data_IF_100548542347
#
_entry.id   IF_100548542347
#
_cell.length_a   1.000
_cell.length_b   1.000
_cell.length_c   1.000
_cell.angle_alpha   90.00
_cell.angle_beta   90.00
_cell.angle_gamma   90.00
#
_symmetry.space_group_name_H-M   'P 1'
#
loop_
_entity.id
_entity.type
_entity.pdbx_description
1 polymer ?
#
# COMPACT_ATOMS: atom_id res chain seq x y z
N UNK A 1 -19.90 -15.87 49.07
CA UNK A 1 -20.53 -15.33 48.18
C UNK A 1 -19.13 -15.16 47.36
N UNK A 2 -18.06 -15.74 46.65
CA UNK A 2 -17.40 -15.39 45.46
C UNK A 2 -17.43 -15.64 44.42
N UNK A 3 -17.43 -14.23 43.80
CA UNK A 3 -17.84 -14.69 42.36
C UNK A 3 -16.35 -14.58 41.37
N UNK A 4 -15.81 -15.29 40.85
CA UNK A 4 -15.53 -15.73 40.04
C UNK A 4 -15.40 -15.61 38.98
N UNK A 5 -14.78 -14.26 38.29
CA UNK A 5 -14.95 -13.90 36.94
C UNK A 5 -14.11 -14.53 36.11
N UNK A 6 -15.42 -15.30 34.91
CA UNK A 6 -14.59 -16.45 34.27
C UNK A 6 -14.26 -15.31 32.63
N UNK A 7 -13.08 -14.75 32.85
CA UNK A 7 -12.70 -14.03 31.47
C UNK A 7 -12.86 -15.51 30.49
N UNK A 8 -13.97 -15.37 29.37
CA UNK A 8 -14.36 -15.61 28.39
C UNK A 8 -12.56 -15.00 27.06
N UNK A 9 -11.83 -15.81 27.09
CA UNK A 9 -11.08 -15.32 25.59
C UNK A 9 -11.86 -16.31 24.95
N UNK A 10 -12.48 -15.34 23.60
CA UNK A 10 -13.02 -15.62 22.29
C UNK A 10 -11.37 -15.77 21.43
N UNK A 11 -11.43 -16.91 20.76
CA UNK A 11 -10.23 -16.72 19.51
C UNK A 11 -11.16 -16.27 18.80
N UNK A 12 -10.35 -14.93 18.37
CA UNK A 12 -9.96 -13.83 17.21
C UNK A 12 -9.72 -14.85 16.02
N UNK A 13 -10.57 -15.41 15.69
CA UNK A 13 -10.69 -16.34 14.23
C UNK A 13 -10.60 -15.38 12.92
N UNK A 14 -8.80 -14.93 12.82
CA UNK A 14 -8.62 -14.02 11.39
C UNK A 14 -8.83 -15.25 10.35
N UNK A 15 -9.69 -14.56 9.89
CA UNK A 15 -10.08 -14.86 8.36
C UNK A 15 -8.62 -14.45 7.85
N UNK A 16 -8.08 -15.28 7.35
CA UNK A 16 -7.13 -14.98 6.12
C UNK A 16 -7.93 -14.27 4.86
N UNK A 17 -8.13 -13.21 4.92
CA UNK A 17 -8.39 -12.11 3.95
C UNK A 17 -7.44 -12.78 2.75
N UNK A 18 -7.63 -13.34 1.82
CA UNK A 18 -6.58 -13.57 0.67
C UNK A 18 -5.98 -12.10 0.44
N UNK A 19 -5.07 -11.48 0.23
CA UNK A 19 -4.52 -10.22 0.12
C UNK A 19 -4.39 -10.16 -1.66
N UNK A 20 -5.60 -10.00 -2.28
CA UNK A 20 -6.50 -9.15 -3.33
C UNK A 20 -5.63 -8.38 -3.80
N UNK A 21 -6.04 -8.02 -5.08
CA UNK A 21 -5.19 -7.10 -6.12
C UNK A 21 -5.36 -5.30 -5.45
N UNK A 22 -5.83 -5.30 -4.34
CA UNK A 22 -5.86 -4.07 -3.52
C UNK A 22 -5.16 -4.76 -2.02
N UNK A 23 -3.98 -3.95 -1.64
CA UNK A 23 -3.41 -4.43 -0.19
C UNK A 23 -1.92 -4.54 -0.47
N UNK A 24 -1.39 -4.69 0.49
CA UNK A 24 0.32 -4.43 0.83
C UNK A 24 0.94 -5.69 -0.22
N UNK A 25 2.26 -5.00 -1.13
CA UNK A 25 2.87 -5.40 -2.03
C UNK A 25 3.88 -6.04 -1.68
N UNK A 26 5.30 -5.34 -2.40
CA UNK A 26 6.70 -5.89 -1.59
C UNK A 26 6.76 -5.36 -0.44
N UNK A 27 7.93 -5.92 0.69
CA UNK A 27 8.03 -4.93 1.69
C UNK A 27 9.81 -5.46 2.04
N UNK A 28 10.56 -4.72 2.40
CA UNK A 28 11.62 -5.16 3.74
C UNK A 28 11.48 -4.85 4.77
N UNK A 29 11.74 -5.11 6.21
CA UNK A 29 11.50 -5.19 7.37
C UNK A 29 12.53 -5.75 8.38
N UNK A 30 12.63 -4.57 9.54
CA UNK A 30 13.51 -5.49 10.44
C UNK A 30 12.91 -5.17 11.61
N UNK A 31 12.97 -5.68 13.06
CA UNK A 31 12.16 -6.20 14.32
C UNK A 31 11.41 -7.07 14.45
N UNK A 32 10.98 -7.34 16.23
CA UNK A 32 11.24 -6.29 16.78
C UNK A 32 12.22 -5.77 17.28
N UNK A 33 13.13 -5.08 18.00
CA UNK A 33 14.23 -4.63 18.79
C UNK A 33 13.98 -5.71 20.21
N UNK A 34 15.30 -5.59 20.71
CA UNK A 34 15.61 -6.41 22.43
C UNK A 34 14.82 -5.49 22.88
N UNK A 35 14.00 -6.17 24.43
CA UNK A 35 13.52 -5.75 25.32
C UNK A 35 14.63 -4.66 26.06
N UNK A 36 13.81 -3.28 26.00
CA UNK A 36 14.07 -2.25 26.25
C UNK A 36 15.71 -1.66 25.53
N UNK A 37 15.11 -1.55 23.91
CA UNK A 37 15.65 -1.31 23.14
C UNK A 37 15.06 -0.58 21.88
N UNK A 38 15.46 0.25 21.22
CA UNK A 38 14.31 1.14 19.96
C UNK A 38 15.04 1.43 19.40
N UNK A 39 14.62 1.79 18.14
CA UNK A 39 15.28 2.44 17.02
C UNK A 39 15.41 4.23 17.34
N UNK A 40 16.47 4.73 17.44
CA UNK A 40 16.37 6.41 17.42
C UNK A 40 16.73 6.88 16.58
N UNK A 41 17.44 6.51 15.64
CA UNK A 41 17.55 7.59 13.91
C UNK A 41 17.05 6.51 12.87
N UNK A 42 16.50 6.79 12.00
CA UNK A 42 16.10 6.15 10.86
C UNK A 42 15.79 6.90 9.42
N UNK A 43 16.92 6.73 8.56
CA UNK A 43 17.13 7.54 7.58
C UNK A 43 16.66 6.22 6.28
N UNK A 44 16.15 6.80 5.46
CA UNK A 44 16.18 6.03 3.70
C UNK A 44 15.43 7.03 2.81
N UNK A 45 16.46 6.19 1.59
CA UNK A 45 15.75 7.46 0.62
C UNK A 45 15.19 6.98 -0.68
N UNK A 46 13.86 7.19 -1.15
CA UNK A 46 13.45 6.51 -2.50
C UNK A 46 13.97 7.27 -3.66
N UNK A 47 14.71 6.47 -4.65
CA UNK A 47 14.62 6.96 -5.49
C UNK A 47 13.34 6.81 -6.97
N UNK A 48 12.69 8.00 -6.87
CA UNK A 48 10.55 7.81 -7.25
C UNK A 48 11.13 6.91 -8.52
N UNK A 49 10.13 6.05 -8.69
CA UNK A 49 10.21 5.53 -9.67
C UNK A 49 8.94 6.01 -10.49
N UNK A 50 8.92 5.31 -11.86
CA UNK A 50 8.05 5.74 -12.63
C UNK A 50 6.45 5.16 -12.39
N UNK A 51 5.25 6.41 -12.15
CA UNK A 51 4.14 6.41 -12.01
C UNK A 51 3.71 4.27 -12.11
N UNK A 52 3.15 4.02 -11.53
CA UNK A 52 1.94 2.40 -11.44
C UNK A 52 1.37 2.94 -13.24
N UNK A 53 1.13 1.76 -13.69
CA UNK A 53 0.83 2.08 -14.97
C UNK A 53 -0.62 0.98 -15.09
N UNK A 54 -2.12 1.29 -15.34
CA UNK A 54 -2.38 2.45 -14.89
C UNK A 54 -1.97 3.53 -13.55
N UNK A 55 -1.94 4.92 -13.55
CA UNK A 55 -2.21 5.40 -12.39
C UNK A 55 -3.15 5.55 -12.25
N UNK A 56 -3.48 4.81 -10.71
CA UNK A 56 -5.15 5.08 -11.06
C UNK A 56 -5.37 5.21 -9.09
N UNK A 57 -5.69 3.45 -8.65
CA UNK A 57 -6.17 3.95 -7.14
C UNK A 57 -4.73 4.54 -6.35
N UNK A 58 -4.81 4.70 -5.38
CA UNK A 58 -3.80 5.30 -3.82
C UNK A 58 -2.98 4.20 -3.73
N UNK A 59 -1.79 4.41 -4.59
CA UNK A 59 -0.50 3.73 -3.70
C UNK A 59 0.37 4.60 -3.53
N UNK A 60 0.26 4.27 -2.40
CA UNK A 60 1.59 4.74 -1.16
C UNK A 60 2.87 3.72 -1.28
N UNK A 61 4.01 4.85 -1.54
CA UNK A 61 5.60 4.18 -1.05
C UNK A 61 6.05 4.48 0.58
N UNK A 62 6.55 3.44 1.32
CA UNK A 62 6.44 4.13 2.21
C UNK A 62 7.80 3.47 2.88
N UNK A 63 8.09 4.51 4.02
CA UNK A 63 8.95 3.23 4.98
C UNK A 63 8.75 4.28 6.55
N UNK A 64 8.66 3.05 7.80
CA UNK A 64 8.27 3.72 8.50
C UNK A 64 8.92 2.66 9.67
N UNK A 65 8.01 3.03 11.01
CA UNK A 65 8.59 2.48 12.38
C UNK A 65 7.28 2.26 13.16
N UNK A 66 7.16 0.68 13.26
CA UNK A 66 6.26 0.85 14.30
C UNK A 66 6.34 1.07 15.84
N UNK A 67 5.69 1.84 16.74
CA UNK A 67 6.14 1.61 18.00
C UNK A 67 5.66 1.30 19.02
N UNK A 68 5.97 1.48 20.03
CA UNK A 68 5.21 0.89 21.68
C UNK A 68 3.74 1.29 21.73
N UNK A 69 3.49 2.46 21.46
CA UNK A 69 1.87 3.00 21.74
C UNK A 69 1.06 2.46 20.67
N UNK A 70 1.46 1.69 19.75
CA UNK A 70 0.58 0.98 18.79
C UNK A 70 0.43 2.29 17.21
N UNK A 71 1.30 3.65 17.37
CA UNK A 71 1.20 3.83 16.08
C UNK A 71 2.34 3.47 14.59
N UNK A 72 2.10 4.02 13.94
CA UNK A 72 2.83 3.87 13.03
C UNK A 72 3.72 4.86 12.32
N UNK A 73 4.76 5.65 12.70
CA UNK A 73 5.30 6.49 11.93
C UNK A 73 5.84 6.16 10.19
N UNK A 74 5.47 7.03 9.91
CA UNK A 74 5.39 6.44 8.30
C UNK A 74 5.61 8.16 7.04
N UNK A 75 6.53 8.16 6.51
CA UNK A 75 6.38 8.96 5.69
C UNK A 75 5.90 7.94 4.56
N UNK A 76 5.60 8.78 3.12
CA UNK A 76 4.59 8.46 2.24
C UNK A 76 5.13 9.20 0.99
N UNK A 77 5.31 8.11 -0.13
CA UNK A 77 5.38 8.75 -1.59
C UNK A 77 4.53 8.22 -2.15
N UNK A 78 3.14 9.20 -2.31
CA UNK A 78 2.06 8.35 -2.79
C UNK A 78 1.74 8.73 -4.36
N UNK A 79 0.98 7.98 -5.37
CA UNK A 79 0.90 7.97 -6.67
C UNK A 79 -0.82 7.52 -6.57
N UNK A 80 -1.17 8.41 -7.39
CA UNK A 80 -2.82 8.98 -7.58
C UNK A 80 -3.34 9.38 -8.70
N UNK A 81 -4.38 9.09 -9.35
CA UNK A 81 -4.86 10.25 -10.59
C UNK A 81 -6.11 11.29 -10.40
N UNK A 82 -6.79 11.09 -9.32
CA UNK A 82 -7.98 12.04 -9.16
C UNK A 82 -7.23 12.97 -7.83
N UNK A 83 -8.16 14.07 -7.63
CA UNK A 83 -8.06 14.74 -6.30
C UNK A 83 -8.57 14.09 -4.73
N UNK A 84 -7.65 12.96 -4.44
CA UNK A 84 -7.67 12.32 -3.88
C UNK A 84 -7.08 13.07 -2.30
N UNK A 85 -6.30 13.40 -2.40
CA UNK A 85 -5.79 15.03 -1.77
C UNK A 85 -5.60 16.65 -1.93
N UNK A 86 -5.33 17.17 -0.69
CA UNK A 86 -5.49 18.72 -0.80
C UNK A 86 -4.52 19.34 -0.86
N UNK A 87 -2.73 18.54 -0.72
CA UNK A 87 -1.86 19.29 -0.82
C UNK A 87 -1.23 19.60 -2.29
N UNK A 88 -1.23 18.25 -2.53
CA UNK A 88 -0.37 18.23 -4.37
C UNK A 88 -1.51 18.14 -5.18
N UNK A 89 -2.89 17.72 -5.27
CA UNK A 89 -3.84 17.41 -6.15
C UNK A 89 -3.47 17.00 -7.29
N UNK A 90 -4.50 16.89 -8.20
CA UNK A 90 -4.14 15.71 -9.31
C UNK A 90 -2.68 15.35 -10.01
N UNK A 91 -2.35 14.01 -9.56
CA UNK A 91 -1.07 13.87 -9.91
C UNK A 91 -1.22 13.59 -11.67
N UNK A 92 -0.17 13.67 -12.85
CA UNK A 92 0.18 12.82 -14.13
C UNK A 92 1.60 12.89 -14.31
N UNK A 93 1.76 11.42 -13.78
CA UNK A 93 3.08 10.61 -13.85
C UNK A 93 4.14 11.34 -12.73
N UNK A 94 3.57 12.27 -11.94
CA UNK A 94 4.07 12.53 -10.95
C UNK A 94 3.93 12.01 -9.48
N UNK A 95 4.27 12.21 -8.13
CA UNK A 95 3.99 11.34 -6.78
C UNK A 95 3.81 13.06 -6.40
N UNK A 96 3.37 12.56 -4.68
CA UNK A 96 3.28 13.25 -3.47
C UNK A 96 3.73 12.71 -2.54
N UNK A 97 4.89 13.59 -1.88
CA UNK A 97 5.69 13.67 -0.69
C UNK A 97 5.00 14.46 0.39
N UNK A 98 5.67 13.48 1.63
CA UNK A 98 4.97 14.18 2.76
C UNK A 98 5.19 13.18 4.48
N UNK A 99 5.57 13.84 5.42
CA UNK A 99 5.93 13.18 6.72
C UNK A 99 4.70 12.80 7.21
N UNK A 100 4.44 11.96 7.91
CA UNK A 100 3.07 11.15 8.65
C UNK A 100 2.90 10.02 9.57
N UNK A 101 2.51 9.98 10.18
CA UNK A 101 1.98 9.22 11.25
C UNK A 101 0.46 8.66 11.36
N UNK A 102 0.43 7.19 11.21
CA UNK A 102 -0.78 6.65 11.28
C UNK A 102 -1.12 6.92 12.76
N UNK A 103 -2.09 7.56 13.32
CA UNK A 103 -2.33 6.92 14.81
C UNK A 103 -3.76 6.81 14.87
N UNK A 104 -3.99 6.00 16.04
CA UNK A 104 -5.45 5.90 16.02
C UNK A 104 -6.89 6.97 15.88
N UNK A 105 -6.72 8.16 15.76
CA UNK A 105 -7.16 8.87 14.94
C UNK A 105 -7.10 9.08 13.52
N UNK A 106 -6.74 8.33 12.93
CA UNK A 106 -5.89 8.39 11.45
C UNK A 106 -4.51 9.06 11.15
N UNK A 107 -4.82 9.36 9.65
CA UNK A 107 -3.40 9.42 9.87
C UNK A 107 -3.39 11.16 9.41
N UNK A 108 -2.04 11.77 9.98
CA UNK A 108 -1.89 12.91 10.61
C UNK A 108 -0.04 13.24 9.76
N UNK A 109 -0.30 14.86 9.65
CA UNK A 109 1.33 14.68 8.80
C UNK A 109 1.38 15.90 8.60
N UNK A 110 2.62 16.30 7.73
CA UNK A 110 3.02 17.40 7.52
C UNK A 110 2.50 18.06 5.99
N UNK A 111 3.41 18.98 5.30
CA UNK A 111 3.32 19.20 4.49
C UNK A 111 3.34 18.44 3.58
N UNK A 112 2.54 18.11 2.44
CA UNK A 112 2.39 17.78 1.04
C UNK A 112 2.92 18.05 -0.18
N UNK A 113 4.10 17.45 -0.77
CA UNK A 113 5.04 18.30 -2.12
C UNK A 113 5.27 17.32 -2.89
N UNK A 114 4.72 17.55 -4.00
CA UNK A 114 4.91 17.15 -5.04
C UNK A 114 6.69 17.07 -5.65
N UNK A 115 6.69 15.45 -5.70
CA UNK A 115 8.04 14.75 -6.22
C UNK A 115 8.00 14.30 -7.78
N UNK A 116 9.03 14.25 -8.25
CA UNK A 116 8.52 13.65 -9.76
C UNK A 116 9.82 12.10 -9.56
N UNK A 117 9.61 11.55 -10.93
CA UNK A 117 10.47 10.72 -11.17
C UNK A 117 11.72 11.01 -11.09
N UNK A 118 12.97 10.07 -10.72
CA UNK A 118 14.20 10.18 -10.66
C UNK A 118 14.38 11.24 -9.21
N UNK A 119 13.54 12.10 -8.52
CA UNK A 119 14.31 12.62 -7.24
C UNK A 119 14.24 11.55 -6.08
N UNK A 120 15.41 12.32 -5.73
CA UNK A 120 15.83 11.30 -4.06
C UNK A 120 14.95 12.02 -2.98
N UNK A 121 14.09 10.78 -2.41
CA UNK A 121 12.91 11.29 -1.24
C UNK A 121 13.40 10.79 -0.17
N UNK A 122 14.13 11.72 0.84
CA UNK A 122 14.81 11.36 1.88
C UNK A 122 13.91 11.11 3.42
N UNK A 123 13.51 10.03 3.60
CA UNK A 123 12.36 10.04 4.80
C UNK A 123 13.48 10.00 6.06
N UNK A 124 13.41 10.74 6.93
CA UNK A 124 14.16 10.51 8.67
C UNK A 124 13.37 10.82 9.40
N UNK A 125 14.02 10.12 10.14
CA UNK A 125 13.15 9.98 11.69
C UNK A 125 13.83 10.13 12.99
N UNK A 126 13.37 10.60 13.90
CA UNK A 126 14.93 10.96 14.84
C UNK A 126 13.63 10.93 16.53
N UNK A 127 14.29 10.38 17.02
CA UNK A 127 14.02 10.75 18.62
C UNK A 127 14.76 11.26 19.17
N UNK A 128 13.24 12.24 19.87
CA UNK A 128 13.87 13.52 20.88
C UNK A 128 13.94 13.54 22.41
N UNK A 129 14.98 12.96 22.74
CA UNK A 129 15.06 12.80 23.99
C UNK A 129 14.52 13.73 25.24
N UNK A 130 14.23 15.22 24.62
CA UNK A 130 13.43 16.21 25.54
C UNK A 130 11.97 15.99 25.63
N UNK A 131 11.37 15.74 24.44
CA UNK A 131 10.18 15.56 23.90
C UNK A 131 9.21 13.95 24.30
N UNK A 132 10.25 13.26 24.05
CA UNK A 132 9.50 11.51 23.59
C UNK A 132 8.89 11.90 22.49
N UNK A 133 9.47 12.07 21.64
CA UNK A 133 8.84 12.09 20.26
C UNK A 133 9.72 12.02 19.19
N UNK A 134 9.06 11.11 18.18
CA UNK A 134 9.85 11.32 16.77
C UNK A 134 9.90 12.38 15.81
N UNK A 135 10.75 13.07 15.94
CA UNK A 135 11.09 13.98 15.00
C UNK A 135 10.89 13.70 13.29
N UNK A 136 10.24 13.96 12.72
CA UNK A 136 10.20 13.40 10.52
C UNK A 136 10.10 14.70 10.25
N UNK A 137 11.52 14.16 9.17
CA UNK A 137 12.02 14.88 7.71
C UNK A 137 11.48 14.35 6.63
N UNK A 138 11.08 15.18 5.57
CA UNK A 138 11.23 14.76 4.15
C UNK A 138 11.63 15.55 3.27
N UNK A 139 12.65 15.18 2.71
CA UNK A 139 13.88 15.90 1.76
C UNK A 139 13.30 15.27 0.31
N UNK A 140 13.22 16.49 -0.37
CA UNK A 140 13.62 16.38 -2.10
C UNK A 140 14.57 16.25 -2.55
N UNK A 141 15.65 15.75 -2.88
CA UNK A 141 16.85 16.27 -3.63
C UNK A 141 17.85 17.29 -2.14
N UNK A 142 17.85 16.49 -1.22
CA UNK A 142 18.60 17.38 0.01
C UNK A 142 17.71 18.74 0.55
N UNK A 143 16.90 18.99 -0.11
CA UNK A 143 16.08 20.39 0.35
C UNK A 143 14.61 19.66 1.59
N UNK A 144 14.54 20.06 2.52
CA UNK A 144 13.84 20.01 3.52
C UNK A 144 12.29 20.22 2.97
N UNK A 145 11.16 19.87 2.43
CA UNK A 145 9.78 20.01 2.08
C UNK A 145 9.24 19.42 2.86
N UNK A 146 8.89 18.72 3.67
CA UNK A 146 8.40 18.46 4.90
C UNK A 146 8.39 18.11 6.65
N UNK A 147 7.81 18.66 7.58
CA UNK A 147 8.38 17.98 8.91
C UNK A 147 7.11 18.16 9.50
N UNK A 148 7.50 16.91 10.49
CA UNK A 148 6.39 16.88 11.55
C UNK A 148 6.41 15.94 12.82
N UNK A 149 5.98 15.93 13.85
CA UNK A 149 6.71 15.67 15.50
C UNK A 149 5.74 14.89 15.79
N UNK A 150 5.33 13.48 16.65
CA UNK A 150 4.52 12.79 17.31
C UNK A 150 4.87 12.10 18.26
N UNK A 151 4.52 12.24 19.53
CA UNK A 151 4.61 11.48 20.85
C UNK A 151 4.25 9.88 20.52
N UNK A 152 4.77 9.27 19.81
CA UNK A 152 4.85 7.60 19.73
C UNK A 152 5.26 6.69 20.56
N UNK A 153 5.30 7.03 21.89
CA UNK A 153 6.76 5.87 22.24
C UNK A 153 8.07 5.95 21.46
N UNK A 154 8.11 4.44 22.02
CA UNK A 154 9.84 3.71 21.36
C UNK A 154 8.96 3.11 19.88
N UNK A 155 10.21 3.05 19.25
CA UNK A 155 9.91 2.58 17.43
C UNK A 155 11.02 1.29 17.75
N UNK A 156 10.32 0.14 17.33
CA UNK A 156 10.17 -1.26 17.92
C UNK A 156 10.82 -1.93 16.43
N UNK A 157 10.23 -1.55 15.86
CA UNK A 157 11.05 -2.10 14.36
C UNK A 157 11.07 -0.57 12.92
N UNK A 158 11.46 -1.62 11.86
CA UNK A 158 11.35 -0.45 10.55
C UNK A 158 11.26 -1.49 9.08
N UNK A 159 10.70 -0.65 8.36
CA UNK A 159 10.49 -0.97 7.26
C UNK A 159 10.08 -0.29 6.27
N UNK A 160 9.85 -0.97 4.96
CA UNK A 160 9.84 -0.53 3.62
C UNK A 160 8.23 -1.53 3.46
N UNK A 161 7.26 -0.41 2.75
CA UNK A 161 6.56 -1.40 2.26
C UNK A 161 5.65 -0.48 0.55
N UNK A 162 5.09 -1.43 -0.10
CA UNK A 162 4.34 -0.82 -1.25
C UNK A 162 3.00 -1.24 -0.65
N UNK A 163 1.56 0.00 -0.99
CA UNK A 163 0.41 -0.02 0.03
C UNK A 163 -0.35 0.31 -1.35
N UNK A 164 -1.02 -0.32 -1.72
CA UNK A 164 -2.51 -0.11 -2.30
C UNK A 164 -3.87 0.19 -1.76
N UNK A 165 -4.35 1.30 -1.29
CA UNK A 165 -5.32 1.69 -0.60
C UNK A 165 -6.09 0.64 -0.59
N UNK A 166 -6.73 0.16 0.53
CA UNK A 166 -8.17 -0.82 0.59
C UNK A 166 -9.54 -0.37 0.64
N UNK A 167 -8.98 1.22 1.76
CA UNK A 167 -10.51 1.67 1.66
C UNK A 167 -11.55 2.45 0.77
N UNK A 168 -12.56 1.81 0.68
CA UNK A 168 -13.13 2.34 -0.30
C UNK A 168 -13.07 4.30 -0.47
N UNK A 169 -12.98 4.39 -1.61
CA UNK A 169 -13.12 3.17 -2.68
C UNK A 169 -11.77 2.91 -3.13
N UNK A 170 -11.49 1.76 -3.00
CA UNK A 170 -10.17 0.60 -2.85
C UNK A 170 -10.12 0.31 -4.57
N UNK A 171 -9.66 1.42 -5.59
CA UNK A 171 -9.68 1.28 -6.87
C UNK A 171 -7.94 0.35 -6.68
N UNK A 172 -8.10 -0.78 -7.69
CA UNK A 172 -6.31 -1.12 -7.65
C UNK A 172 -5.27 -0.30 -8.03
N UNK A 173 -4.19 -0.64 -7.79
CA UNK A 173 -2.90 0.01 -8.25
C UNK A 173 -1.94 -0.16 -9.27
N UNK A 174 -2.58 -0.43 -10.10
CA UNK A 174 -1.44 -0.93 -11.57
C UNK A 174 -0.32 -1.66 -11.59
N UNK A 175 0.34 -1.70 -12.24
CA UNK A 175 1.64 -2.17 -12.28
C UNK A 175 2.41 -1.23 -11.84
N UNK A 176 3.26 -1.02 -10.56
CA UNK A 176 4.21 -0.72 -9.80
C UNK A 176 5.74 -0.81 -10.08
N UNK A 177 6.37 -0.45 -10.89
CA UNK A 177 7.76 -0.88 -11.35
C UNK A 177 9.00 -1.35 -10.15
N UNK A 178 9.99 -1.93 -10.58
CA UNK A 178 11.06 -1.98 -9.80
C UNK A 178 11.83 -0.34 -9.02
N UNK A 179 11.60 -0.61 -7.97
CA UNK A 179 12.74 0.63 -7.64
C UNK A 179 13.21 0.38 -5.93
N UNK A 180 13.86 1.60 -5.71
CA UNK A 180 15.45 1.04 -4.63
C UNK A 180 15.21 2.78 -3.36
N UNK A 181 14.97 1.75 -2.02
CA UNK A 181 15.48 2.31 -1.01
C UNK A 181 17.29 2.37 -1.24
N UNK A 182 17.72 3.76 -1.29
CA UNK A 182 19.43 3.49 -0.75
C UNK A 182 19.65 4.78 0.44
N UNK A 183 20.73 4.17 0.64
CA UNK A 183 21.40 4.97 1.90
C UNK A 183 20.38 4.90 2.71
N UNK A 184 20.07 3.53 3.28
CA UNK A 184 19.48 3.30 4.37
C UNK A 184 20.26 3.39 5.68
N UNK A 185 20.16 4.40 7.15
CA UNK A 185 20.74 4.30 8.21
C UNK A 185 19.57 4.23 9.22
N UNK A 186 19.66 3.28 10.72
CA UNK A 186 18.88 2.59 11.58
C UNK A 186 20.32 3.00 12.45
N UNK A 187 19.78 3.64 13.83
CA UNK A 187 20.85 3.80 14.93
C UNK A 187 19.58 3.48 16.13
N UNK A 188 20.25 2.22 16.47
CA UNK A 188 19.39 1.37 17.93
C UNK A 188 19.84 2.59 19.12
N UNK A 189 19.14 2.20 19.90
CA UNK A 189 19.29 2.94 21.50
C UNK A 189 20.42 2.38 22.16
N UNK A 190 20.53 1.14 22.23
CA UNK A 190 21.59 -0.23 22.39
C UNK A 190 22.02 -0.87 21.72
N UNK A 191 23.19 -1.19 21.57
CA UNK A 191 23.80 -2.36 20.57
C UNK A 191 22.94 -3.37 20.69
N UNK A 192 23.26 -4.02 19.46
CA UNK A 192 22.31 -5.23 19.33
C UNK A 192 22.82 -6.54 17.88
N UNK A 193 23.87 -6.76 18.43
CA UNK A 193 24.54 -7.99 17.32
C UNK A 193 23.70 -9.04 16.85
N UNK A 194 22.60 -8.98 17.24
CA UNK A 194 21.79 -10.46 16.67
C UNK A 194 20.25 -9.79 15.84
N UNK A 195 20.31 -8.39 15.95
CA UNK A 195 19.32 -7.31 15.07
C UNK A 195 18.79 -7.86 14.16
N UNK A 196 20.08 -8.94 12.92
CA UNK A 196 19.82 -9.07 11.43
C UNK A 196 18.95 -10.25 11.53
N UNK A 197 18.62 -10.89 13.01
CA UNK A 197 17.80 -12.24 12.86
C UNK A 197 16.19 -11.76 12.87
N UNK A 198 15.86 -10.64 12.94
CA UNK A 198 14.72 -10.21 12.62
C UNK A 198 14.48 -9.56 11.26
N UNK A 199 15.12 -9.77 10.52
CA UNK A 199 14.58 -9.53 9.13
C UNK A 199 14.08 -10.34 8.08
N UNK A 200 13.03 -9.29 7.29
CA UNK A 200 11.89 -10.44 6.60
C UNK A 200 11.86 -9.80 5.44
N UNK A 201 11.29 -10.15 4.85
CA UNK A 201 11.04 -9.53 3.02
C UNK A 201 10.33 -10.77 2.26
N UNK A 202 9.41 -9.69 1.28
CA UNK A 202 8.57 -10.22 0.18
C UNK A 202 8.95 -9.52 -1.15
N UNK A 203 9.37 -9.94 -2.12
CA UNK A 203 9.73 -9.47 -3.53
C UNK A 203 10.66 -8.12 -2.79
N UNK A 204 11.77 -8.29 -2.13
CA UNK A 204 12.83 -7.09 -2.02
C UNK A 204 14.09 -7.79 -1.55
N UNK A 205 15.38 -7.30 -2.32
CA UNK A 205 16.86 -7.44 -1.92
C UNK A 205 16.91 -6.68 -1.55
N UNK A 206 18.39 -7.21 -0.97
CA UNK A 206 19.38 -6.37 -0.60
C UNK A 206 19.51 -6.88 1.32
N UNK A 207 20.13 -6.58 2.42
CA UNK A 207 20.25 -6.31 3.84
C UNK A 207 20.51 -5.07 4.03
N UNK A 208 20.49 -5.00 5.52
CA UNK A 208 21.38 -4.12 6.39
C UNK A 208 22.30 -4.77 6.96
N UNK A 209 23.61 -3.92 6.90
CA UNK A 209 24.97 -4.04 7.87
C UNK A 209 25.05 -3.79 9.12
N UNK A 210 25.92 -4.09 9.62
CA UNK A 210 26.37 -3.38 11.11
C UNK A 210 27.76 -3.64 11.58
N UNK A 211 28.73 -2.49 11.70
CA UNK A 211 30.26 -2.77 11.35
C UNK A 211 30.35 -2.16 13.17
N UNK A 212 29.42 -1.96 13.92
CA UNK A 212 29.94 -1.26 15.32
C UNK A 212 29.21 -2.00 16.46
N UNK A 213 29.10 -3.29 16.29
CA UNK A 213 28.27 -4.23 16.90
C UNK A 213 27.02 -4.51 17.05
N UNK A 214 26.46 -3.99 16.17
CA UNK A 214 24.63 -3.94 16.27
C UNK A 214 23.98 -2.55 16.75
N UNK A 215 24.83 -1.36 16.75
CA UNK A 215 24.70 0.25 17.32
C UNK A 215 23.93 0.45 15.98
N UNK A 216 24.80 0.50 14.92
CA UNK A 216 24.60 1.05 13.56
C UNK A 216 24.01 0.06 12.54
N UNK A 217 23.10 0.19 11.44
CA UNK A 217 22.64 -1.15 10.51
C UNK A 217 22.61 0.01 9.46
N UNK A 218 23.53 -0.41 8.04
CA UNK A 218 23.32 0.38 7.23
C UNK A 218 23.17 -0.50 5.95
N UNK A 219 22.01 0.18 5.06
CA UNK A 219 22.20 -0.21 3.03
C UNK A 219 22.77 0.21 2.75
N UNK A 220 23.33 -0.08 1.27
CA UNK A 220 23.59 1.21 0.32
C UNK A 220 22.34 1.11 -0.57
N UNK A 221 22.26 -0.03 -0.61
CA UNK A 221 20.15 -0.01 -1.49
C UNK A 221 19.49 -0.88 -1.18
N UNK A 222 18.72 -1.44 -0.50
CA UNK A 222 17.17 -2.38 -1.06
C UNK A 222 16.49 -2.11 -2.16
N UNK A 223 16.40 -3.08 -3.02
CA UNK A 223 15.83 -3.16 -4.04
C UNK A 223 14.28 -3.76 -4.44
N UNK A 224 13.28 -3.27 -4.33
CA UNK A 224 12.14 -3.58 -4.76
C UNK A 224 11.62 -4.26 -5.99
N UNK A 225 11.30 -5.53 -5.96
CA UNK A 225 10.81 -6.20 -7.52
C UNK A 225 9.45 -5.08 -7.67
N UNK A 226 9.31 -5.31 -9.41
CA UNK A 226 7.94 -4.97 -9.43
C UNK A 226 6.81 -5.28 -9.12
N UNK A 227 5.89 -4.62 -8.59
CA UNK A 227 4.57 -5.63 -8.12
C UNK A 227 2.95 -5.26 -8.99
N UNK A 228 2.61 -5.96 -9.05
CA UNK A 228 1.47 -5.82 -10.40
C UNK A 228 -0.18 -5.99 -9.41
N UNK A 229 -0.82 -4.67 -8.62
CA UNK A 229 -1.98 -4.62 -8.78
C UNK A 229 -2.99 -5.44 -9.39
N UNK A 230 -3.07 -5.67 -10.40
CA UNK A 230 -3.88 -5.80 -11.50
C UNK A 230 -4.83 -7.45 -10.99
N UNK A 231 -6.17 -7.52 -10.84
CA UNK A 231 -6.38 -9.00 -10.54
C UNK A 231 -6.02 -9.65 -11.46
N UNK A 232 -5.07 -10.82 -11.22
CA UNK A 232 -4.89 -12.18 -11.98
C UNK A 232 -5.64 -13.30 -11.56
N UNK A 233 -6.18 -13.88 -13.10
CA UNK A 233 -7.14 -15.28 -13.08
C UNK A 233 -5.37 -16.96 -13.47
N UNK A 234 -5.88 -17.58 -12.64
CA UNK A 234 -7.01 -18.51 -11.67
C UNK A 234 -7.27 -17.58 -10.48
N UNK A 235 -5.86 -17.13 -9.99
CA UNK A 235 -5.70 -16.60 -8.32
C UNK A 235 -6.51 -15.75 -7.88
N UNK A 236 -7.18 -14.76 -8.24
CA UNK A 236 -8.27 -13.71 -8.15
C UNK A 236 -9.70 -14.39 -8.24
N UNK A 237 -10.05 -15.36 -8.44
CA UNK A 237 -11.50 -16.02 -8.88
C UNK A 237 -12.06 -15.52 -6.78
N UNK A 238 -13.15 -14.65 -7.38
CA UNK A 238 -14.19 -14.50 -6.75
C UNK A 238 -13.61 -13.10 -5.88
N UNK A 239 -12.95 -12.48 -6.35
CA UNK A 239 -12.04 -10.92 -5.82
C UNK A 239 -13.20 -9.78 -5.49
N UNK A 240 -13.75 -9.32 -4.99
CA UNK A 240 -14.19 -8.29 -4.48
C UNK A 240 -13.94 -6.78 -5.24
N UNK A 241 -14.02 -6.56 -6.21
CA UNK A 241 -13.29 -4.67 -6.91
C UNK A 241 -14.39 -4.39 -6.27
N UNK A 242 -13.77 -3.02 -5.87
CA UNK A 242 -14.65 -1.82 -5.61
C UNK A 242 -14.48 -0.67 -6.47
N UNK A 243 -15.27 -0.03 -7.58
CA UNK A 243 -15.29 1.25 -8.10
C UNK A 243 -14.99 2.67 -7.32
N UNK A 244 -14.61 3.71 -7.98
CA UNK A 244 -14.36 4.82 -7.54
C UNK A 244 -16.06 5.34 -6.88
N UNK A 245 -16.88 4.81 -7.89
CA UNK A 245 -18.28 5.32 -7.28
C UNK A 245 -19.07 4.54 -5.84
N UNK A 246 -18.32 3.75 -5.74
CA UNK A 246 -18.37 2.54 -4.69
C UNK A 246 -19.41 1.50 -4.70
N UNK A 247 -19.96 0.93 -5.95
CA UNK A 247 -20.15 -0.24 -6.47
C UNK A 247 -18.92 -1.29 -6.32
N UNK A 248 -19.93 -2.54 -6.08
CA UNK A 248 -18.98 -3.44 -5.67
C UNK A 248 -18.89 -4.65 -6.98
N UNK A 249 -18.31 -5.27 -7.36
CA UNK A 249 -17.90 -6.22 -8.32
C UNK A 249 -17.98 -7.49 -8.03
N UNK A 250 -18.12 -8.67 -8.01
CA UNK A 250 -17.58 -9.79 -8.22
C UNK A 250 -16.95 -10.78 -9.32
N UNK A 251 -15.47 -10.61 -9.54
CA UNK A 251 -15.00 -11.19 -10.15
C UNK A 251 -15.10 -12.54 -10.29
N UNK A 252 -14.88 -13.13 -11.50
CA UNK A 252 -14.78 -14.69 -11.60
C UNK A 252 -14.20 -15.40 -12.46
N UNK A 253 -13.33 -15.95 -12.72
CA UNK A 253 -12.40 -16.32 -13.42
C UNK A 253 -12.71 -17.10 -14.39
N UNK A 254 -12.32 -17.35 -15.73
CA UNK A 254 -12.90 -18.39 -16.80
C UNK A 254 -14.57 -18.16 -16.74
N UNK A 255 -15.38 -17.25 -16.51
CA UNK A 255 -16.56 -16.92 -16.86
C UNK A 255 -17.02 -15.50 -18.07
N UNK A 256 -18.09 -16.45 -18.46
CA UNK A 256 -18.75 -15.21 -19.24
C UNK A 256 -20.23 -15.14 -19.32
N UNK A 257 -20.90 -13.68 -19.73
CA UNK A 257 -22.42 -13.80 -19.46
C UNK A 257 -22.80 -13.69 -20.98
N UNK A 258 -23.94 -14.09 -21.56
CA UNK A 258 -24.33 -14.38 -22.49
C UNK A 258 -25.74 -14.22 -22.85
N UNK A 259 -25.85 -12.79 -23.84
CA UNK A 259 -27.06 -12.57 -23.74
C UNK A 259 -26.70 -10.58 -23.39
N UNK A 260 -27.83 -9.97 -23.53
CA UNK A 260 -28.19 -8.60 -22.94
C UNK A 260 -27.29 -7.69 -23.15
N UNK A 261 -27.08 -7.41 -24.47
CA UNK A 261 -25.74 -7.19 -24.55
C UNK A 261 -25.90 -5.58 -24.70
N UNK A 262 -25.41 -4.08 -24.20
CA UNK A 262 -25.32 -3.23 -24.02
C UNK A 262 -23.92 -2.54 -24.75
N UNK A 263 -23.06 -3.00 -24.96
CA UNK A 263 -21.58 -2.41 -25.65
C UNK A 263 -20.97 -2.92 -25.83
N UNK A 264 -19.21 -3.14 -26.73
CA UNK A 264 -18.12 -3.30 -26.60
C UNK A 264 -17.55 -2.22 -26.53
N UNK A 265 -16.14 -2.38 -26.00
CA UNK A 265 -15.05 -1.15 -26.22
C UNK A 265 -13.69 -2.31 -25.52
N UNK A 266 -12.71 -1.59 -25.79
CA UNK A 266 -11.54 -1.57 -25.61
C UNK A 266 -10.95 -0.92 -24.50
N UNK A 267 -10.49 -2.27 -23.89
CA UNK A 267 -10.25 -1.78 -22.27
C UNK A 267 -8.74 -2.85 -21.88
N UNK A 268 -8.15 -1.76 -20.55
CA UNK A 268 -6.79 -2.30 -21.10
C UNK A 268 -6.76 -3.44 -19.54
N UNK A 269 -8.20 -3.63 -18.84
CA UNK A 269 -8.16 -4.47 -17.48
C UNK A 269 -9.23 -4.85 -17.34
N UNK A 270 -9.84 -5.71 -16.38
CA UNK A 270 -10.78 -6.16 -16.01
C UNK A 270 -11.62 -4.94 -15.19
N UNK A 271 -10.74 -4.28 -14.62
CA UNK A 271 -10.96 -2.84 -13.74
C UNK A 271 -11.62 -2.42 -14.28
N UNK A 272 -11.02 -1.50 -15.96
CA UNK A 272 -11.57 -0.56 -16.45
C UNK A 272 -12.86 -1.14 -17.13
N UNK A 273 -13.22 -2.49 -17.28
CA UNK A 273 -14.13 -2.87 -17.79
C UNK A 273 -15.28 -3.09 -16.45
N UNK A 274 -15.46 -3.30 -15.11
CA UNK A 274 -16.27 -2.62 -14.23
C UNK A 274 -16.67 -1.51 -14.23
N UNK A 275 -15.31 -0.54 -13.97
CA UNK A 275 -15.96 0.66 -13.77
C UNK A 275 -16.58 1.49 -15.15
N UNK A 276 -16.49 0.94 -16.13
CA UNK A 276 -17.30 0.99 -17.43
C UNK A 276 -18.88 0.52 -17.50
N UNK A 277 -18.92 -0.38 -16.61
CA UNK A 277 -20.27 -0.80 -16.88
C UNK A 277 -21.08 -0.14 -15.37
N UNK A 278 -20.62 0.20 -14.77
CA UNK A 278 -20.53 1.20 -12.89
C UNK A 278 -21.18 2.23 -14.11
N UNK A 279 -20.66 3.04 -15.01
CA UNK A 279 -21.01 4.40 -15.39
C UNK A 279 -22.16 3.76 -16.26
N UNK A 280 -22.50 2.62 -17.20
CA UNK A 280 -22.86 2.19 -17.90
C UNK A 280 -24.61 2.32 -17.30
N UNK A 281 -25.47 2.62 -17.84
CA UNK A 281 -27.06 2.93 -17.16
C UNK A 281 -27.74 0.95 -17.73
N UNK A 282 -28.17 0.46 -16.37
CA UNK A 282 -28.47 -1.08 -16.78
C UNK A 282 -27.09 -1.98 -16.65
N UNK A 283 -26.35 -1.74 -16.57
CA UNK A 283 -24.98 -2.90 -17.04
C UNK A 283 -25.03 -3.32 -15.26
N UNK A 284 -25.21 -4.66 -15.63
CA UNK A 284 -24.71 -5.84 -14.16
C UNK A 284 -23.99 -6.64 -14.53
N UNK A 285 -23.29 -6.98 -15.86
CA UNK A 285 -21.91 -7.41 -15.88
C UNK A 285 -21.14 -7.07 -16.89
N UNK A 286 -20.14 -6.72 -16.62
CA UNK A 286 -18.28 -7.17 -17.75
C UNK A 286 -18.09 -8.10 -17.24
N UNK A 287 -17.32 -8.26 -18.89
CA UNK A 287 -16.99 -9.71 -19.15
C UNK A 287 -15.85 -8.81 -20.33
N UNK A 288 -14.32 -9.29 -19.93
CA UNK A 288 -12.89 -9.37 -20.34
C UNK A 288 -12.11 -9.96 -20.86
N UNK A 289 -12.03 -9.95 -22.14
CA UNK A 289 -11.18 -11.18 -22.84
C UNK A 289 -9.82 -10.98 -23.14
N UNK A 290 -8.97 -9.90 -22.46
CA UNK A 290 -7.78 -9.60 -22.52
C UNK A 290 -7.32 -8.00 -23.10
N UNK A 291 -8.66 -7.87 -24.09
CA UNK A 291 -8.31 -6.51 -24.84
C UNK A 291 -9.79 -5.79 -25.34
N UNK A 292 -10.89 -6.74 -24.95
CA UNK A 292 -11.78 -5.89 -24.88
C UNK A 292 -13.00 -6.20 -23.77
N UNK A 293 -13.51 -4.94 -23.76
CA UNK A 293 -14.65 -5.32 -22.22
C UNK A 293 -15.69 -5.23 -23.05
N UNK A 294 -17.14 -6.27 -22.87
CA UNK A 294 -18.31 -6.38 -23.34
C UNK A 294 -19.56 -6.13 -22.07
N UNK A 295 -19.96 -4.89 -22.31
CA UNK A 295 -20.90 -4.54 -21.19
C UNK A 295 -22.30 -5.43 -21.48
N UNK A 296 -23.06 -6.01 -20.05
CA UNK A 296 -24.05 -6.80 -20.22
C UNK A 296 -25.26 -6.50 -19.22
N UNK A 297 -26.36 -6.71 -19.75
CA UNK A 297 -27.73 -6.20 -18.94
C UNK A 297 -27.53 -7.51 -17.97
N UNK A 298 -28.99 -7.24 -17.32
CA UNK A 298 -29.44 -8.45 -16.03
C UNK A 298 -30.31 -9.68 -16.71
N UNK A 299 -30.21 -9.31 -18.16
CA UNK A 299 -31.02 -10.74 -18.68
C UNK A 299 -29.95 -11.65 -18.88
N UNK A 300 -28.45 -11.54 -19.02
CA UNK A 300 -27.62 -12.11 -19.63
C UNK A 300 -27.62 -13.20 -18.66
N UNK A 301 -27.20 -14.13 -19.29
CA UNK A 301 -26.57 -15.95 -18.15
C UNK A 301 -25.21 -15.93 -18.35
N UNK A 302 -24.75 -16.27 -17.19
CA UNK A 302 -23.30 -16.83 -16.66
C UNK A 302 -23.41 -18.30 -17.25
N UNK A 303 -22.01 -18.42 -18.13
CA UNK A 303 -21.56 -19.59 -19.01
C UNK A 303 -20.07 -19.77 -18.60
N UNK A 304 -19.73 -20.80 -18.92
CA UNK A 304 -17.89 -20.64 -18.87
C UNK A 304 -17.34 -20.39 -20.59
N UNK A 305 -16.70 -20.11 -19.57
CA UNK A 305 -15.70 -18.72 -20.48
C UNK A 305 -14.14 -19.02 -20.45
N UNK A 306 -13.53 -19.87 -21.29
CA UNK A 306 -11.56 -20.20 -20.49
C UNK A 306 -11.30 -18.79 -21.35
N UNK A 307 -10.26 -18.21 -20.60
CA UNK A 307 -9.35 -17.19 -20.94
C UNK A 307 -10.29 -15.93 -20.30
N UNK A 308 -11.95 -15.97 -20.53
CA UNK A 308 -12.55 -14.80 -20.02
C UNK A 308 -12.38 -14.49 -18.31
N UNK A 309 -12.51 -13.21 -18.25
CA UNK A 309 -12.84 -12.84 -16.89
C UNK A 309 -13.93 -11.85 -17.17
N UNK A 310 -15.09 -12.22 -15.85
CA UNK A 310 -16.40 -11.42 -15.76
C UNK A 310 -16.39 -11.09 -14.30
N UNK A 311 -16.73 -9.80 -14.61
CA UNK A 311 -17.42 -8.81 -13.46
C UNK A 311 -18.83 -8.83 -13.00
N UNK A 312 -19.55 -9.14 -11.81
CA UNK A 312 -21.00 -9.28 -11.71
C UNK A 312 -21.10 -8.31 -10.77
N UNK A 313 -22.19 -7.26 -10.90
CA UNK A 313 -22.69 -6.10 -10.12
C UNK A 313 -22.90 -7.14 -8.86
N UNK A 314 -22.48 -6.45 -7.15
CA UNK A 314 -23.32 -7.31 -6.24
C UNK A 314 -23.62 -5.90 -5.44
N UNK A 315 -23.11 -4.48 -5.69
CA UNK A 315 -23.70 -4.07 -4.77
C UNK A 315 -23.50 -2.27 -6.01
N UNK A 316 -24.63 -1.63 -5.84
CA UNK A 316 -24.04 -0.54 -6.49
C UNK A 316 -23.93 0.82 -5.66
N UNK A 317 -23.22 1.00 -6.04
CA UNK A 317 -22.85 2.73 -5.69
C UNK A 317 -23.60 3.63 -5.55
N UNK A 318 -22.93 4.95 -5.73
CA UNK A 318 -23.93 6.85 -5.68
C UNK A 318 -23.92 7.30 -7.18
#
# INVERSE_FOLDING_TARGET
>A
MTVINTVLLLPVLSTLVAAGPSGFGHYFGSGPTAHDNWIRVANSTLVVPAAPSPQKGLLSLWVGMGTSNGDLIQALVESYNDDIDTGCGALDGDWCAWTSTLVAAGQQGGQEVVAQVGDEVTMSYVYNDNMGNYDQYVFINDKLVSKFSTSSGHALGWGTAEECNQAAPAYPCGLTPTHSWINTVLVLDSPQPNYSDTFGSFGASGTLASVDGGKTWTSENITIQAWDYTPVCPDDDGYRLTTLDYSVFNITCSANYTGGELGTQKLGSIQDCVTACDETANCFFAVWDGTNCGLKSSVAEKVAGSGLIAGALVTKGC
#
